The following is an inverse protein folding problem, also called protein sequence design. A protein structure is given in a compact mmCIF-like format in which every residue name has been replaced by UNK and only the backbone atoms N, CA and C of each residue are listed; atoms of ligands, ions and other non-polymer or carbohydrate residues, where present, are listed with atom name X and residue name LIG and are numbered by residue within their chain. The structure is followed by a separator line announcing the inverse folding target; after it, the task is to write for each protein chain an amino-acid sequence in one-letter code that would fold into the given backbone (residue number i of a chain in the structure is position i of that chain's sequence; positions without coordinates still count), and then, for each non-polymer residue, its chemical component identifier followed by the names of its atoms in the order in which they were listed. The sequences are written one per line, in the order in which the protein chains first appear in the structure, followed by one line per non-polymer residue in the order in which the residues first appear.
data_IF_109305316196
#
_entry.id   IF_109305316196
#
_cell.length_a   1.000
_cell.length_b   1.000
_cell.length_c   1.000
_cell.angle_alpha   90.00
_cell.angle_beta   90.00
_cell.angle_gamma   90.00
#
_symmetry.space_group_name_H-M   'P 1'
#
loop_
_entity.id
_entity.type
_entity.pdbx_description
1 polymer ?
#
# COMPACT_ATOMS: atom_id res chain seq x y z
N UNK A 1 24.13 -38.18 18.76
CA UNK A 1 24.06 -36.98 19.41
C UNK A 1 23.96 -35.78 18.60
N UNK A 2 22.64 -35.36 17.62
CA UNK A 2 23.27 -34.23 16.68
C UNK A 2 22.64 -32.85 17.66
N UNK A 3 23.79 -32.46 17.76
CA UNK A 3 24.18 -31.46 18.87
C UNK A 3 23.62 -30.19 18.58
N UNK A 4 22.17 -29.11 19.60
CA UNK A 4 21.68 -28.54 19.34
C UNK A 4 22.51 -27.20 18.47
N UNK A 5 22.13 -26.16 17.55
CA UNK A 5 22.13 -25.19 16.90
C UNK A 5 21.73 -23.69 17.25
N UNK A 6 22.59 -22.75 17.52
CA UNK A 6 21.36 -21.53 17.37
C UNK A 6 22.62 -20.61 16.45
N UNK A 7 21.53 -19.27 16.56
CA UNK A 7 22.04 -18.20 15.69
C UNK A 7 22.75 -17.43 16.38
N UNK A 8 23.68 -16.87 16.51
CA UNK A 8 24.55 -16.24 16.84
C UNK A 8 24.37 -14.31 16.57
N UNK A 9 24.26 -14.30 15.38
CA UNK A 9 24.08 -13.43 14.91
C UNK A 9 23.39 -13.17 13.84
N UNK A 10 22.13 -12.31 13.26
CA UNK A 10 21.11 -12.37 12.69
C UNK A 10 21.02 -10.90 11.59
N UNK A 11 21.38 -10.70 10.44
CA UNK A 11 21.10 -9.26 9.79
C UNK A 11 20.40 -9.46 8.72
N UNK A 12 18.92 -8.54 8.96
CA UNK A 12 18.73 -8.22 7.28
C UNK A 12 19.12 -7.31 6.73
N UNK A 13 18.99 -7.68 5.32
CA UNK A 13 19.84 -6.99 4.67
C UNK A 13 18.82 -6.43 3.68
N UNK A 14 17.65 -6.76 3.51
CA UNK A 14 16.38 -5.97 2.90
C UNK A 14 14.96 -6.51 3.03
N UNK A 15 13.95 -5.32 2.83
CA UNK A 15 12.45 -6.08 3.21
C UNK A 15 12.39 -5.06 1.78
N UNK A 16 11.39 -6.29 0.95
CA UNK A 16 10.72 -5.98 -0.46
C UNK A 16 12.43 -4.98 -1.50
N UNK A 17 11.66 -4.14 -1.95
CA UNK A 17 12.98 -3.39 -2.82
C UNK A 17 13.96 -2.29 -2.16
N UNK A 18 13.51 -2.18 -0.62
CA UNK A 18 14.06 -1.59 0.20
C UNK A 18 15.17 -2.38 0.93
N UNK A 19 16.45 -1.55 0.45
CA UNK A 19 17.69 -2.39 1.03
C UNK A 19 18.51 -1.53 2.33
N UNK A 20 19.28 -2.50 3.10
CA UNK A 20 19.98 -1.73 4.22
C UNK A 20 21.14 -0.89 3.78
N UNK A 21 21.62 -0.66 2.63
CA UNK A 21 22.47 0.13 1.68
C UNK A 21 21.81 1.47 1.44
N UNK A 22 20.65 1.58 1.28
CA UNK A 22 19.69 2.55 1.07
C UNK A 22 18.79 3.64 2.61
N UNK A 23 19.76 3.01 3.91
CA UNK A 23 19.02 3.33 5.04
C UNK A 23 19.95 4.31 5.05
N UNK A 24 19.07 5.64 5.29
CA UNK A 24 18.89 7.05 5.94
C UNK A 24 17.74 7.66 6.94
N UNK A 25 18.51 7.79 8.11
CA UNK A 25 17.53 8.19 9.25
C UNK A 25 16.81 9.52 8.93
N UNK A 26 17.18 10.60 8.24
CA UNK A 26 17.32 11.87 7.94
C UNK A 26 16.44 11.84 7.09
N UNK A 27 15.69 10.67 5.73
CA UNK A 27 15.55 10.98 4.41
C UNK A 27 14.15 10.28 4.77
N UNK A 28 13.02 11.07 4.95
CA UNK A 28 11.37 11.00 4.53
C UNK A 28 10.88 10.48 3.17
N UNK A 29 10.35 9.26 3.22
CA UNK A 29 10.04 8.65 1.81
C UNK A 29 8.42 9.29 1.88
N UNK A 30 8.34 9.99 0.25
CA UNK A 30 6.60 10.26 0.03
C UNK A 30 5.61 8.84 0.35
N UNK A 31 4.43 8.90 0.65
CA UNK A 31 3.64 8.02 1.24
C UNK A 31 3.44 7.45 -0.20
N UNK A 32 3.23 8.11 -1.64
CA UNK A 32 2.97 7.62 -2.98
C UNK A 32 4.02 6.55 -3.17
N UNK A 33 5.36 7.27 -3.23
CA UNK A 33 6.84 6.31 -2.88
C UNK A 33 6.49 5.12 -2.60
N UNK A 34 6.13 5.05 -1.30
CA UNK A 34 6.37 3.82 -0.13
C UNK A 34 5.45 2.99 -0.64
N UNK A 35 4.10 3.20 -1.36
CA UNK A 35 3.15 2.51 -1.51
C UNK A 35 2.80 1.80 -3.28
N UNK A 36 3.99 2.11 -4.09
CA UNK A 36 4.59 2.07 -5.51
C UNK A 36 4.20 0.59 -5.83
N UNK A 37 4.40 -0.26 -4.68
CA UNK A 37 4.01 -1.86 -5.19
C UNK A 37 2.55 -2.14 -5.40
N UNK A 38 1.66 -1.58 -4.92
CA UNK A 38 0.64 -1.77 -5.03
C UNK A 38 0.11 -1.50 -6.32
N UNK A 39 -1.51 -2.35 -7.19
CA UNK A 39 -2.04 -1.75 -7.82
C UNK A 39 -2.59 -0.74 -7.67
N UNK A 40 -2.80 0.45 -9.01
CA UNK A 40 -3.07 1.65 -8.52
C UNK A 40 -4.52 1.83 -9.31
N UNK A 41 -5.57 2.50 -8.23
CA UNK A 41 -6.89 2.75 -9.53
C UNK A 41 -6.54 4.32 -9.22
N UNK A 42 -6.82 5.13 -10.06
CA UNK A 42 -6.88 6.33 -10.00
C UNK A 42 -8.70 6.62 -10.20
N UNK A 43 -8.89 7.36 -8.98
CA UNK A 43 -10.84 8.26 -8.98
C UNK A 43 -10.16 9.56 -9.05
N UNK A 44 -11.78 10.02 -9.60
CA UNK A 44 -12.03 11.41 -10.13
C UNK A 44 -13.42 11.17 -9.34
N UNK A 45 -13.98 13.29 -9.00
CA UNK A 45 -14.89 13.53 -8.79
C UNK A 45 -15.52 13.18 -7.22
N UNK A 46 -16.99 12.47 -7.23
CA UNK A 46 -17.01 12.20 -6.41
C UNK A 46 -17.02 10.91 -5.98
N UNK A 47 -16.25 9.95 -7.00
CA UNK A 47 -15.54 8.92 -6.60
C UNK A 47 -14.64 8.78 -5.42
N UNK A 48 -13.58 9.95 -5.74
CA UNK A 48 -12.90 10.13 -5.28
C UNK A 48 -12.92 10.71 -3.57
N UNK A 49 -13.96 11.71 -3.26
CA UNK A 49 -14.81 12.04 -2.18
C UNK A 49 -15.06 11.07 -1.30
N UNK A 50 -15.59 10.23 -2.05
CA UNK A 50 -16.54 9.20 -1.65
C UNK A 50 -15.34 7.84 -0.64
N UNK A 51 -14.68 7.98 -1.47
CA UNK A 51 -13.51 7.03 -0.96
C UNK A 51 -12.65 7.63 0.28
N UNK A 52 -12.46 8.78 -0.19
CA UNK A 52 -11.83 9.90 0.92
C UNK A 52 -12.84 9.82 2.47
N UNK A 53 -14.04 9.46 2.37
CA UNK A 53 -14.64 9.19 3.31
C UNK A 53 -15.02 8.03 3.87
N UNK A 54 -14.48 6.82 3.42
CA UNK A 54 -14.25 4.99 3.71
C UNK A 54 -15.24 4.68 3.15
N UNK A 55 -16.59 5.16 1.79
CA UNK A 55 -17.56 4.93 1.66
C UNK A 55 -16.92 4.19 -0.09
N UNK A 56 -17.49 2.91 0.03
CA UNK A 56 -17.24 1.96 -1.23
C UNK A 56 -17.38 2.49 -2.43
N UNK A 57 -16.57 2.28 -3.45
CA UNK A 57 -16.52 3.06 -4.69
C UNK A 57 -16.36 1.58 -5.63
N UNK A 58 -16.97 2.17 -7.27
CA UNK A 58 -16.91 1.01 -8.25
C UNK A 58 -15.89 0.33 -8.35
N UNK A 59 -15.55 -0.91 -8.69
CA UNK A 59 -14.20 -1.60 -8.63
C UNK A 59 -13.09 -1.32 -10.03
N UNK A 60 -14.22 -0.68 -10.93
CA UNK A 60 -13.18 -0.76 -12.72
C UNK A 60 -13.22 -1.89 -12.99
N UNK A 61 -12.23 -1.16 -13.96
CA UNK A 61 -11.26 -3.05 -14.06
C UNK A 61 -10.44 -3.50 -13.76
N UNK A 62 -10.57 -4.93 -13.53
CA UNK A 62 -9.58 -5.49 -12.64
C UNK A 62 -8.20 -5.55 -12.18
N UNK A 63 -7.79 -4.87 -11.31
CA UNK A 63 -6.75 -4.66 -10.56
C UNK A 63 -5.92 -6.09 -10.49
N UNK A 64 -6.57 -6.93 -10.00
CA UNK A 64 -6.37 -8.10 -9.91
C UNK A 64 -6.64 -9.21 -8.09
N UNK A 65 -5.99 -9.77 -7.55
CA UNK A 65 -7.17 -10.52 -6.38
C UNK A 65 -6.54 -9.75 -5.12
N UNK A 66 -5.38 -8.45 -4.93
CA UNK A 66 -5.01 -8.20 -3.86
C UNK A 66 -5.32 -6.40 -3.73
N UNK A 67 -4.94 -5.92 -2.48
CA UNK A 67 -5.56 -4.78 -2.11
C UNK A 67 -4.67 -4.02 -3.02
N UNK A 68 -5.54 -2.43 -2.90
CA UNK A 68 -5.72 -1.41 -4.46
C UNK A 68 -5.30 -0.29 -3.36
N UNK A 69 -4.20 0.43 -4.03
CA UNK A 69 -3.91 1.87 -3.77
C UNK A 69 -5.17 2.52 -4.52
N UNK A 70 -5.88 3.48 -3.81
CA UNK A 70 -6.93 4.32 -4.44
C UNK A 70 -6.28 5.95 -4.50
N UNK A 71 -5.81 6.39 -5.65
CA UNK A 71 -5.35 7.86 -5.80
C UNK A 71 -6.46 8.89 -6.61
N UNK A 72 -6.14 9.84 -6.44
CA UNK A 72 -6.71 11.35 -7.60
C UNK A 72 -5.19 11.79 -7.65
N UNK A 73 -5.94 12.94 -8.61
CA UNK A 73 -4.72 14.52 -8.95
C UNK A 73 -4.00 14.48 -7.46
N UNK A 74 -4.50 14.47 -6.37
CA UNK A 74 -3.51 15.31 -5.27
C UNK A 74 -2.53 14.48 -4.80
N UNK A 75 -3.04 12.86 -5.39
CA UNK A 75 -2.11 11.69 -4.65
C UNK A 75 -2.71 10.75 -3.69
N UNK A 76 -2.64 10.00 -3.08
CA UNK A 76 -2.69 8.67 -2.31
C UNK A 76 -4.46 9.14 -1.35
N UNK A 77 -5.47 8.27 -1.70
CA UNK A 77 -6.75 8.69 -0.98
C UNK A 77 -6.63 7.70 0.15
N UNK A 78 -6.75 6.21 0.38
CA UNK A 78 -6.74 4.97 0.97
C UNK A 78 -6.06 3.70 0.16
N UNK A 79 -5.83 2.82 1.22
CA UNK A 79 -6.02 1.10 0.82
C UNK A 79 -7.33 0.66 0.71
N UNK A 80 -7.61 -0.26 -0.54
CA UNK A 80 -9.02 -0.46 -0.89
C UNK A 80 -9.03 -1.92 -0.87
N UNK A 81 -10.12 -2.76 -0.23
CA UNK A 81 -10.10 -4.01 -0.74
C UNK A 81 -10.98 -4.27 -1.39
N UNK A 82 -11.05 -5.42 -2.64
CA UNK A 82 -12.37 -5.98 -3.04
C UNK A 82 -13.15 -6.45 -2.36
N UNK A 83 -14.72 -6.16 -2.18
CA UNK A 83 -15.99 -6.39 -2.05
C UNK A 83 -16.92 -6.48 -3.20
N UNK A 84 -17.27 -7.83 -3.87
CA UNK A 84 -17.98 -8.01 -5.24
C UNK A 84 -17.80 -7.03 -6.38
N UNK A 85 -18.69 -6.53 -6.44
CA UNK A 85 -18.46 -5.23 -7.75
C UNK A 85 -17.78 -3.57 -6.65
N UNK A 86 -17.14 -3.46 -5.85
CA UNK A 86 -16.72 -2.58 -5.08
C UNK A 86 -15.17 -2.25 -4.63
N UNK A 87 -14.63 -1.31 -4.37
CA UNK A 87 -13.69 -1.84 -3.50
C UNK A 87 -13.51 -0.55 -2.50
N UNK A 88 -13.85 -0.91 -1.19
CA UNK A 88 -14.12 -0.33 0.12
C UNK A 88 -12.71 0.07 0.71
N UNK A 89 -12.21 1.20 0.68
CA UNK A 89 -11.84 1.78 1.60
C UNK A 89 -11.36 1.22 3.28
N UNK A 90 -9.91 0.58 3.40
CA UNK A 90 -9.65 -0.16 4.70
C UNK A 90 -8.54 0.74 5.55
N UNK A 91 -7.78 1.01 4.93
CA UNK A 91 -6.85 2.32 5.54
C UNK A 91 -6.89 4.05 5.11
N UNK A 92 -7.56 4.75 5.50
CA UNK A 92 -7.97 6.08 4.87
C UNK A 92 -6.71 7.29 4.90
N UNK A 93 -5.77 8.02 4.10
CA UNK A 93 -4.74 8.79 4.44
C UNK A 93 -5.17 10.25 4.55
N UNK A 94 -6.48 10.71 3.54
CA UNK A 94 -6.90 11.82 3.51
C UNK A 94 -8.57 11.94 3.28
N UNK A 95 -8.85 12.88 3.86
CA UNK A 95 -10.26 13.44 3.41
C UNK A 95 -10.87 14.58 2.48
#
# INVERSE_FOLDING_TARGET
DLGDAYCEQLRRTAIGDFRVEDADPDRVMPLADALAFLPTVMLDGDAARRAAHGVAVPRGPDPGDGPVLLVDEDGPIAIAERRDQALKPIVGFRA
#
